data_IF_439383493860
#
_entry.id   IF_439383493860
#
_cell.length_a   1.000
_cell.length_b   1.000
_cell.length_c   1.000
_cell.angle_alpha   90.00
_cell.angle_beta   90.00
_cell.angle_gamma   90.00
#
_symmetry.space_group_name_H-M   'P 1'
#
loop_
_entity.id
_entity.type
_entity.pdbx_description
1 polymer ?
#
# COMPACT_ATOMS: atom_id res chain seq x y z
N UNK A 1 10.64 -7.86 10.28
CA UNK A 1 9.32 -7.97 10.66
C UNK A 1 8.44 -8.13 9.83
N UNK A 2 7.27 -8.75 9.88
CA UNK A 2 6.18 -8.39 8.98
C UNK A 2 5.00 -8.14 10.07
N UNK A 3 4.41 -7.14 9.45
CA UNK A 3 3.02 -7.21 9.80
C UNK A 3 1.71 -7.43 9.85
N UNK A 4 0.57 -8.11 9.68
CA UNK A 4 -0.17 -8.62 8.67
C UNK A 4 -1.39 -7.69 9.51
N UNK A 5 -2.30 -7.52 8.27
CA UNK A 5 -3.48 -6.30 9.30
C UNK A 5 -4.91 -7.24 8.16
N UNK A 6 -5.70 -6.69 8.18
CA UNK A 6 -6.71 -7.20 7.31
C UNK A 6 -6.42 -5.91 5.86
N UNK A 7 -6.22 -4.69 6.04
CA UNK A 7 -6.26 -3.50 5.37
C UNK A 7 -5.00 -3.59 4.31
N UNK A 8 -3.58 -4.04 5.61
CA UNK A 8 -2.61 -3.83 4.50
C UNK A 8 -1.59 -5.05 5.47
N UNK A 9 -0.47 -4.69 4.85
CA UNK A 9 0.65 -5.83 4.87
C UNK A 9 1.71 -4.16 5.36
N UNK A 10 2.57 -4.65 6.02
CA UNK A 10 3.89 -3.61 6.12
C UNK A 10 5.05 -4.81 7.11
N UNK A 11 6.07 -4.66 6.02
CA UNK A 11 7.38 -4.85 6.26
C UNK A 11 8.26 -4.41 6.76
N UNK A 12 8.90 -4.09 7.92
CA UNK A 12 9.78 -3.22 8.79
C UNK A 12 11.16 -3.41 7.90
N UNK A 13 11.90 -4.63 7.06
CA UNK A 13 12.95 -4.65 7.13
C UNK A 13 13.38 -3.77 5.44
N UNK A 14 11.86 -4.73 4.41
CA UNK A 14 11.99 -3.36 3.77
C UNK A 14 11.61 -2.07 2.97
N UNK A 15 11.04 -1.78 4.48
CA UNK A 15 10.41 -0.37 4.59
C UNK A 15 9.15 -0.71 3.62
N UNK A 16 8.48 -1.21 3.31
CA UNK A 16 7.25 -1.40 2.76
C UNK A 16 6.19 -1.31 3.12
N UNK A 17 4.95 -0.90 2.84
CA UNK A 17 3.26 -1.63 2.65
C UNK A 17 2.98 -1.98 2.29
N UNK A 18 2.17 -2.82 1.71
CA UNK A 18 1.19 -3.39 0.41
C UNK A 18 -0.26 -2.73 1.07
N UNK A 19 -1.11 -2.74 0.42
CA UNK A 19 -2.48 -3.10 0.33
C UNK A 19 -2.99 -5.07 0.62
N UNK A 20 -4.32 -5.19 0.59
CA UNK A 20 -4.81 -6.17 0.79
C UNK A 20 -4.40 -6.90 -0.79
N UNK A 21 -4.37 -6.52 -2.32
CA UNK A 21 -4.05 -7.08 -3.05
C UNK A 21 -2.97 -7.45 -2.84
N UNK A 22 -1.92 -6.65 -2.64
CA UNK A 22 -0.05 -6.66 -2.58
C UNK A 22 0.55 -5.82 -3.47
N UNK A 23 -0.29 -4.66 -3.63
CA UNK A 23 0.07 -3.76 -4.50
C UNK A 23 0.85 -2.76 -3.13
N UNK A 24 2.04 -2.18 -3.30
CA UNK A 24 2.99 -1.19 -2.46
C UNK A 24 2.51 0.09 -2.78
N UNK A 25 1.86 0.28 -1.45
CA UNK A 25 1.79 1.91 -0.66
C UNK A 25 2.85 2.96 -0.48
N UNK A 26 2.90 3.69 -1.22
CA UNK A 26 3.68 4.94 -0.82
C UNK A 26 3.31 5.87 0.28
N UNK A 27 4.02 5.19 1.40
CA UNK A 27 3.75 5.51 2.80
C UNK A 27 5.12 5.67 3.46
N UNK A 28 5.43 6.80 3.88
CA UNK A 28 6.91 7.03 3.62
C UNK A 28 6.86 8.44 5.23
N UNK A 29 8.33 8.88 5.71
CA UNK A 29 8.56 10.06 6.53
C UNK A 29 7.75 9.20 7.87
N UNK A 30 7.34 10.40 8.91
CA UNK A 30 6.71 10.36 10.15
C UNK A 30 5.65 9.82 10.16
N UNK A 31 4.38 9.77 8.92
CA UNK A 31 3.41 8.89 8.74
C UNK A 31 3.72 7.20 9.13
N UNK A 32 4.77 6.74 7.99
CA UNK A 32 5.21 5.19 8.34
C UNK A 32 5.88 4.97 9.56
N UNK A 33 6.49 5.61 9.76
CA UNK A 33 6.75 5.57 11.73
C UNK A 33 6.35 5.43 12.61
N UNK A 34 5.28 6.18 12.74
CA UNK A 34 4.26 6.24 13.37
C UNK A 34 3.08 4.69 13.17
N UNK A 35 3.05 4.14 12.24
CA UNK A 35 2.34 3.25 11.64
C UNK A 35 3.31 1.87 12.19
N UNK A 36 4.55 1.94 12.19
CA UNK A 36 5.20 0.76 12.57
C UNK A 36 5.15 0.82 13.95
N UNK A 37 5.42 2.02 14.57
CA UNK A 37 5.27 1.82 16.22
C UNK A 37 3.99 1.38 16.80
N UNK A 38 2.63 1.93 15.74
CA UNK A 38 1.49 1.35 16.40
C UNK A 38 1.36 -0.22 16.14
N UNK A 39 2.40 -0.43 14.77
CA UNK A 39 2.09 -1.74 14.85
C UNK A 39 2.69 -2.93 15.79
N UNK A 40 3.64 -2.38 16.30
CA UNK A 40 4.44 -2.64 17.97
C UNK A 40 3.90 -2.92 18.92
N UNK A 41 3.56 -1.65 19.08
CA UNK A 41 2.69 -1.30 20.32
C UNK A 41 1.13 -1.51 20.33
N UNK A 42 0.71 -1.92 19.79
CA UNK A 42 -0.43 -1.88 19.61
C UNK A 42 -1.80 -0.64 19.96
N UNK A 43 -1.47 0.19 20.96
CA UNK A 43 -1.65 1.07 21.40
C UNK A 43 -0.69 2.26 22.13
N UNK A 44 -0.60 3.68 21.56
CA UNK A 44 0.20 4.06 22.76
C UNK A 44 -0.62 5.77 22.34
N UNK A 45 -0.04 6.80 23.33
CA UNK A 45 -0.04 8.12 23.76
C UNK A 45 0.85 9.13 22.94
N UNK A 46 0.48 10.59 22.97
CA UNK A 46 0.71 11.59 21.91
C UNK A 46 2.52 11.60 22.20
N UNK A 47 2.80 11.11 23.47
CA UNK A 47 4.07 11.61 23.61
C UNK A 47 5.08 10.11 23.53
N UNK A 48 4.25 9.19 23.70
CA UNK A 48 4.93 8.11 23.19
C UNK A 48 5.49 7.85 22.02
N UNK A 49 4.52 8.77 21.35
CA UNK A 49 4.82 8.16 19.47
C UNK A 49 5.69 9.63 19.43
N UNK A 50 5.68 10.45 20.53
CA UNK A 50 6.60 11.90 19.58
C UNK A 50 7.76 11.59 19.82
N UNK A 51 7.77 11.30 21.24
CA UNK A 51 9.52 10.42 21.37
C UNK A 51 10.27 9.57 20.62
N UNK A 52 8.78 8.76 20.28
CA UNK A 52 9.72 7.52 19.30
C UNK A 52 10.36 8.65 17.98
N UNK A 53 9.40 9.05 17.39
CA UNK A 53 9.38 9.90 16.28
C UNK A 53 10.68 11.31 16.60
N UNK A 54 11.04 11.72 16.97
CA UNK A 54 11.60 12.55 17.49
C UNK A 54 11.56 13.48 18.68
N UNK A 55 12.64 12.93 19.61
CA UNK A 55 12.70 13.65 21.23
C UNK A 55 12.88 14.72 20.69
N UNK A 56 13.68 15.30 20.22
CA UNK A 56 14.27 16.65 20.06
C UNK A 56 12.94 17.82 19.73
N UNK A 57 12.00 17.14 18.99
CA UNK A 57 10.83 17.74 18.82
C UNK A 57 9.63 18.01 19.66
N UNK A 58 8.99 18.86 19.84
CA UNK A 58 7.85 19.01 20.58
C UNK A 58 6.06 18.83 19.33
N UNK A 59 5.93 17.11 19.43
CA UNK A 59 4.51 16.83 18.99
C UNK A 59 3.36 17.38 19.24
N UNK A 60 2.62 17.94 18.71
CA UNK A 60 1.04 17.97 19.00
C UNK A 60 0.09 17.29 18.23
N UNK A 61 -0.89 17.71 18.68
CA UNK A 61 -2.16 16.65 18.53
C UNK A 61 -2.48 16.98 17.21
N UNK A 62 -2.13 17.58 16.41
CA UNK A 62 -2.47 18.41 14.88
C UNK A 62 -1.41 17.10 14.05
N UNK A 63 -0.36 17.44 14.79
CA UNK A 63 1.14 16.72 13.98
C UNK A 63 0.65 15.29 13.69
N UNK A 64 0.19 14.32 14.78
CA UNK A 64 -0.19 12.99 15.16
C UNK A 64 -1.61 12.80 14.12
N UNK A 65 -2.45 13.79 14.30
CA UNK A 65 -3.53 13.66 13.19
C UNK A 65 -3.49 14.35 11.88
N UNK A 66 -2.53 14.50 11.27
CA UNK A 66 -2.31 15.07 10.40
C UNK A 66 -1.70 13.77 9.90
N UNK A 67 -0.95 13.01 10.21
CA UNK A 67 -0.04 11.60 10.16
C UNK A 67 -1.08 10.62 10.03
N UNK A 68 -1.92 10.65 11.21
CA UNK A 68 -3.03 9.41 11.40
C UNK A 68 -3.73 9.91 9.08
N UNK A 69 -3.89 10.74 9.26
CA UNK A 69 -5.14 10.78 8.18
C UNK A 69 -4.28 10.63 6.60
N UNK A 70 -3.19 11.05 6.86
CA UNK A 70 -2.22 10.50 5.62
C UNK A 70 -2.24 9.03 5.51
N UNK A 71 -1.96 8.28 6.73
CA UNK A 71 -1.98 6.66 6.58
C UNK A 71 -3.54 6.42 6.31
N UNK A 72 -4.54 7.16 6.65
CA UNK A 72 -5.80 6.19 6.82
C UNK A 72 -6.37 6.67 5.04
N UNK A 73 -6.00 7.43 4.41
CA UNK A 73 -5.85 8.35 2.94
C UNK A 73 -5.25 7.34 1.86
N UNK A 74 -4.04 6.14 2.21
CA UNK A 74 -3.23 5.67 1.23
C UNK A 74 -3.48 4.29 1.65
N UNK A 75 -3.92 3.87 2.69
CA UNK A 75 -4.60 2.65 2.92
C UNK A 75 -5.86 2.49 2.13
N UNK A 76 -6.75 3.18 2.19
CA UNK A 76 -7.73 3.94 2.00
C UNK A 76 -9.03 2.92 3.19
N UNK A 77 -8.37 3.09 4.44
CA UNK A 77 -9.42 2.15 5.24
C UNK A 77 -8.81 2.84 6.24
N UNK A 78 -10.10 2.95 7.10
CA UNK A 78 -10.09 3.57 8.59
C UNK A 78 -9.15 2.74 9.65
N UNK A 79 -7.34 2.82 9.77
CA UNK A 79 -6.91 1.57 11.04
C UNK A 79 -6.82 2.02 11.95
N UNK A 80 -6.89 3.10 12.38
CA UNK A 80 -6.11 3.81 13.28
C UNK A 80 -7.38 4.21 14.34
N UNK A 81 -7.38 4.05 15.54
CA UNK A 81 -8.74 4.90 16.07
C UNK A 81 -7.81 5.73 17.25
N UNK A 82 -8.11 7.34 17.63
CA UNK A 82 -7.91 8.23 18.83
C UNK A 82 -8.86 8.05 19.70
N UNK A 83 -8.73 7.19 20.87
CA UNK A 83 -9.42 7.38 21.51
C UNK A 83 -9.02 7.53 23.06
N UNK A 84 -9.78 8.67 24.03
CA UNK A 84 -9.42 8.79 25.32
C UNK A 84 -7.62 8.83 25.44
N UNK A 85 -7.35 9.79 24.63
CA UNK A 85 -5.97 10.13 24.51
C UNK A 85 -5.27 9.55 24.16
N UNK A 86 -5.08 8.17 23.68
CA UNK A 86 -4.53 7.10 22.82
C UNK A 86 -4.72 6.76 21.09
N UNK A 87 -3.40 6.37 20.44
CA UNK A 87 -4.07 6.04 19.68
C UNK A 87 -3.89 4.65 19.37
N UNK A 88 -4.35 3.68 18.77
CA UNK A 88 -4.51 2.68 18.51
C UNK A 88 -4.91 1.69 16.97
N UNK A 89 -4.35 0.47 16.78
CA UNK A 89 -4.73 -0.21 15.69
C UNK A 89 -5.85 -0.43 15.74
N UNK A 90 -6.93 -0.47 14.78
CA UNK A 90 -8.47 -0.93 14.99
C UNK A 90 -8.31 -2.25 13.58
N UNK A 91 -8.20 -3.65 14.34
CA UNK A 91 -8.57 -5.01 13.65
C UNK A 91 -7.89 -5.45 14.13
N UNK A 92 -7.60 -6.97 13.80
CA UNK A 92 -6.61 -7.90 14.24
C UNK A 92 -5.47 -8.09 13.22
N UNK A 93 -4.30 -8.01 14.33
CA UNK A 93 -2.61 -8.23 13.63
C UNK A 93 -1.78 -8.60 13.82
N UNK A 94 -1.21 -9.75 13.10
CA UNK A 94 -0.34 -10.65 13.24
C UNK A 94 0.71 -10.56 12.97
N UNK A 95 1.91 -10.35 13.56
CA UNK A 95 3.36 -10.70 13.73
C UNK A 95 3.83 -11.85 13.01
N UNK A 96 4.45 -11.78 11.67
CA UNK A 96 5.60 -12.91 11.98
C UNK A 96 6.73 -12.46 11.97
N UNK A 97 7.56 -13.00 12.26
CA UNK A 97 9.57 -13.16 11.72
C UNK A 97 9.87 -13.71 10.56
N UNK A 98 10.55 -12.73 9.87
CA UNK A 98 11.10 -13.63 8.85
C UNK A 98 12.17 -14.62 8.77
N UNK A 99 12.79 -14.87 10.22
CA UNK A 99 13.58 -15.89 10.72
C UNK A 99 13.00 -17.43 10.89
N UNK A 100 11.33 -17.44 11.35
CA UNK A 100 10.67 -18.37 11.30
C UNK A 100 10.82 -19.38 10.10
N UNK A 101 11.09 -18.92 9.12
CA UNK A 101 12.06 -20.07 7.90
C UNK A 101 13.11 -20.53 8.15
N UNK A 102 13.91 -20.08 8.84
CA UNK A 102 15.53 -20.82 9.21
C UNK A 102 15.89 -21.66 10.17
N UNK A 103 14.83 -21.83 11.41
CA UNK A 103 15.08 -22.85 12.49
C UNK A 103 13.75 -24.02 12.45
N UNK A 104 14.30 -25.16 12.16
CA UNK A 104 13.82 -26.48 12.65
C UNK A 104 14.52 -27.25 12.07
N UNK A 105 16.15 -26.96 12.43
CA UNK A 105 16.76 -28.02 12.27
C UNK A 105 18.39 -28.06 13.28
N UNK A 106 17.73 -27.69 14.40
CA UNK A 106 18.64 -28.48 15.35
C UNK A 106 18.10 -28.39 17.04
N UNK A 107 17.38 -29.12 17.14
CA UNK A 107 16.80 -29.78 18.82
C UNK A 107 17.23 -31.35 18.62
N UNK A 108 17.93 -31.84 19.03
CA UNK A 108 17.87 -33.57 19.47
C UNK A 108 18.65 -33.16 20.72
N UNK A 109 18.01 -33.46 21.43
CA UNK A 109 17.82 -34.59 22.67
C UNK A 109 16.75 -34.40 23.51
N UNK A 110 15.75 -35.56 22.89
CA UNK A 110 14.48 -36.16 23.84
C UNK A 110 13.97 -37.12 23.17
N UNK A 111 14.49 -38.61 23.80
CA UNK A 111 13.94 -39.30 23.18
C UNK A 111 12.27 -39.77 23.85
N UNK A 112 11.43 -40.18 22.76
CA UNK A 112 10.55 -41.58 23.57
C UNK A 112 9.61 -41.97 22.17
N UNK A 113 9.69 -42.83 21.59
CA UNK A 113 8.74 -43.77 20.70
C UNK A 113 7.41 -43.30 20.16
N UNK A 114 7.36 -43.37 18.98
CA UNK A 114 6.26 -44.35 18.50
C UNK A 114 6.20 -44.29 17.19
N UNK A 115 6.10 -45.36 16.02
CA UNK A 115 6.02 -45.01 14.69
C UNK A 115 4.14 -45.25 14.38
N UNK A 116 3.59 -44.44 13.47
CA UNK A 116 2.93 -45.63 12.03
C UNK A 116 1.80 -44.51 11.68
N UNK A 117 1.94 -44.29 10.55
CA UNK A 117 0.77 -44.37 9.55
C UNK A 117 1.01 -42.90 8.60
N UNK A 118 1.47 -43.45 7.39
CA UNK A 118 1.61 -43.01 5.99
C UNK A 118 0.45 -42.24 5.35
N UNK A 119 0.50 -41.40 4.37
CA UNK A 119 0.43 -41.62 3.33
C UNK A 119 1.07 -40.32 2.51
N UNK A 120 0.83 -40.64 0.77
CA UNK A 120 1.73 -40.04 -0.26
C UNK A 120 1.70 -38.59 0.00
N UNK A 121 3.42 -38.33 -0.28
CA UNK A 121 3.70 -37.43 -1.37
C UNK A 121 3.35 -36.89 -2.26
N UNK A 122 3.17 -35.57 -2.54
CA UNK A 122 3.17 -34.61 -4.25
C UNK A 122 4.18 -34.03 -4.06
N UNK A 123 5.17 -34.21 -4.54
CA UNK A 123 6.46 -33.81 -5.40
C UNK A 123 6.25 -32.39 -6.10
N UNK A 124 6.49 -31.19 -5.71
CA UNK A 124 6.57 -30.21 -7.09
C UNK A 124 7.78 -30.20 -7.06
N UNK A 125 8.30 -30.71 -8.47
CA UNK A 125 8.92 -30.39 -9.71
C UNK A 125 10.12 -29.08 -9.27
N UNK A 126 11.27 -29.50 -9.16
CA UNK A 126 12.18 -28.05 -9.24
C UNK A 126 11.81 -27.72 -11.42
N UNK A 127 11.49 -26.62 -11.40
CA UNK A 127 11.35 -25.74 -12.76
C UNK A 127 12.65 -25.45 -13.21
N UNK A 128 13.29 -26.15 -14.40
CA UNK A 128 14.60 -25.74 -14.97
C UNK A 128 14.00 -24.23 -16.23
N UNK A 129 14.81 -22.80 -15.44
CA UNK A 129 14.49 -22.03 -16.50
C UNK A 129 15.14 -22.37 -17.75
N UNK A 130 13.82 -22.38 -19.17
CA UNK A 130 14.83 -22.69 -20.89
C UNK A 130 14.55 -21.29 -21.14
N UNK A 131 15.38 -20.80 -21.90
CA UNK A 131 15.95 -19.69 -22.85
C UNK A 131 15.17 -19.08 -23.68
N UNK A 132 14.02 -20.16 -23.88
CA UNK A 132 13.04 -19.71 -25.31
C UNK A 132 11.56 -18.70 -24.42
N UNK A 133 11.76 -18.53 -23.17
CA UNK A 133 11.02 -17.47 -22.66
C UNK A 133 11.26 -15.93 -22.47
N UNK A 134 12.51 -15.79 -23.10
CA UNK A 134 13.20 -14.02 -23.08
C UNK A 134 12.45 -13.47 -24.42
N UNK A 135 11.96 -14.13 -25.35
CA UNK A 135 11.33 -13.38 -26.44
C UNK A 135 9.94 -12.74 -25.81
N UNK A 136 9.23 -13.21 -24.93
CA UNK A 136 7.91 -12.83 -24.64
C UNK A 136 7.73 -11.56 -23.45
N UNK A 137 8.98 -11.90 -22.64
CA UNK A 137 8.91 -10.72 -21.78
C UNK A 137 9.41 -9.21 -22.57
N UNK A 138 9.57 -9.27 -24.11
CA UNK A 138 10.48 -8.11 -24.66
C UNK A 138 8.90 -7.73 -24.95
N UNK A 139 8.07 -8.33 -25.82
CA UNK A 139 6.66 -8.23 -26.30
C UNK A 139 6.17 -7.54 -25.22
N UNK A 140 5.97 -7.89 -23.92
CA UNK A 140 5.30 -7.36 -22.95
C UNK A 140 5.98 -5.98 -22.38
N UNK A 141 7.20 -5.89 -22.42
CA UNK A 141 7.98 -5.07 -22.01
C UNK A 141 7.73 -3.59 -22.96
N UNK A 142 7.24 -4.36 -24.57
CA UNK A 142 6.98 -3.20 -25.68
C UNK A 142 5.56 -2.65 -25.47
N UNK A 143 4.96 -3.28 -24.72
CA UNK A 143 3.47 -2.76 -24.42
C UNK A 143 3.12 -2.02 -23.56
N UNK A 144 4.12 -2.39 -22.41
CA UNK A 144 4.42 -1.56 -21.23
C UNK A 144 4.37 0.18 -21.48
N UNK A 145 5.48 -0.10 -22.38
CA UNK A 145 5.82 1.29 -23.08
C UNK A 145 5.15 2.20 -23.99
N UNK A 146 3.95 1.31 -24.46
CA UNK A 146 2.91 1.90 -25.12
C UNK A 146 1.85 2.49 -24.04
N UNK A 147 1.82 1.83 -23.29
CA UNK A 147 0.38 2.71 -22.28
C UNK A 147 1.41 3.69 -21.44
N UNK A 148 2.56 4.01 -21.45
CA UNK A 148 2.67 5.33 -20.55
C UNK A 148 2.29 6.47 -21.54
N UNK A 149 1.90 6.39 -22.83
CA UNK A 149 1.60 8.11 -23.54
C UNK A 149 0.20 8.24 -23.63
N UNK A 150 -0.88 6.82 -22.89
CA UNK A 150 -1.80 7.43 -22.79
C UNK A 150 -2.42 8.36 -21.66
N UNK A 151 -1.24 8.25 -20.69
CA UNK A 151 -1.41 9.11 -18.89
C UNK A 151 -1.13 10.64 -19.25
N UNK A 152 -0.36 10.72 -20.68
CA UNK A 152 -0.37 12.42 -20.72
C UNK A 152 -1.09 12.72 -21.39
N UNK A 153 -2.34 12.20 -22.53
CA UNK A 153 -3.09 12.92 -23.17
C UNK A 153 -4.72 12.63 -22.77
N UNK A 154 -5.25 12.52 -21.65
CA UNK A 154 -6.48 12.11 -21.76
C UNK A 154 -7.62 12.13 -22.07
N UNK A 155 -8.38 11.67 -22.81
CA UNK A 155 -9.22 11.98 -23.88
C UNK A 155 -10.58 13.25 -23.07
N UNK A 156 -10.58 13.08 -21.90
CA UNK A 156 -11.48 14.61 -20.94
C UNK A 156 -10.52 14.87 -19.86
N UNK A 157 -10.74 16.33 -19.55
CA UNK A 157 -10.04 17.01 -18.40
C UNK A 157 -11.07 17.52 -17.61
N UNK A 158 -11.16 17.58 -16.18
CA UNK A 158 -11.97 17.95 -15.09
C UNK A 158 -10.87 18.85 -14.67
N UNK A 159 -10.71 20.40 -15.26
CA UNK A 159 -10.64 21.26 -14.22
C UNK A 159 -10.78 21.76 -12.62
N UNK A 160 -9.86 22.29 -12.14
CA UNK A 160 -10.10 22.71 -10.31
C UNK A 160 -11.48 23.39 -10.59
N UNK A 161 -12.15 23.84 -11.25
CA UNK A 161 -13.25 24.67 -11.65
C UNK A 161 -14.25 23.91 -11.81
N UNK A 162 -14.16 22.27 -11.57
CA UNK A 162 -15.30 21.38 -12.05
C UNK A 162 -15.94 21.12 -13.19
N UNK A 163 -14.89 22.09 -13.97
CA UNK A 163 -15.60 22.22 -15.92
C UNK A 163 -14.97 20.86 -16.53
N UNK A 164 -15.66 20.01 -17.26
CA UNK A 164 -15.10 19.22 -18.20
C UNK A 164 -14.53 19.38 -19.30
N UNK A 165 -13.98 19.04 -20.05
CA UNK A 165 -13.22 19.69 -21.03
C UNK A 165 -12.97 17.98 -22.14
N UNK A 166 -13.00 18.26 -22.89
CA UNK A 166 -13.27 17.19 -24.08
C UNK A 166 -12.09 17.70 -25.39
N UNK A 167 -11.60 16.68 -25.25
CA UNK A 167 -10.00 16.44 -26.56
C UNK A 167 -10.92 17.31 -27.62
N UNK A 168 -9.86 18.74 -28.05
CA UNK A 168 -10.90 19.25 -29.27
C UNK A 168 -11.84 20.27 -29.24
N UNK A 169 -11.79 20.78 -27.35
CA UNK A 169 -12.87 21.98 -26.87
C UNK A 169 -11.05 23.08 -26.37
N UNK A 170 -11.88 24.29 -26.85
CA UNK A 170 -11.09 25.65 -26.74
C UNK A 170 -10.03 25.79 -25.45
N UNK A 171 -10.71 25.18 -24.34
CA UNK A 171 -10.17 24.96 -23.13
C UNK A 171 -9.41 23.86 -22.62
N UNK A 172 -9.51 22.80 -23.41
CA UNK A 172 -8.95 21.20 -23.25
C UNK A 172 -7.50 21.44 -22.66
N UNK A 173 -6.62 22.19 -23.94
CA UNK A 173 -5.03 22.20 -23.96
C UNK A 173 -4.71 23.50 -22.88
N UNK A 174 -5.36 24.23 -22.57
CA UNK A 174 -5.27 25.65 -21.46
C UNK A 174 -5.60 24.48 -20.45
N UNK A 175 -5.80 24.29 -19.89
CA UNK A 175 -6.48 22.92 -18.49
C UNK A 175 -5.24 21.84 -18.54
N UNK A 176 -4.13 22.39 -17.06
CA UNK A 176 -3.09 22.02 -16.90
C UNK A 176 -3.29 21.25 -15.97
N UNK A 177 -4.18 22.19 -14.83
CA UNK A 177 -3.94 21.42 -13.49
C UNK A 177 -5.77 21.00 -13.93
N UNK A 178 -5.72 19.47 -14.27
CA UNK A 178 -6.74 18.41 -14.23
C UNK A 178 -6.74 17.21 -13.34
N UNK A 179 -8.04 16.58 -13.72
CA UNK A 179 -8.11 15.25 -13.21
C UNK A 179 -8.50 13.97 -14.61
N UNK A 180 -7.96 13.06 -14.94
CA UNK A 180 -8.23 12.76 -16.54
C UNK A 180 -9.43 11.98 -15.98
N UNK A 181 -10.16 11.87 -17.21
CA UNK A 181 -11.29 11.01 -17.33
C UNK A 181 -11.01 10.56 -19.04
N UNK A 182 -11.46 9.16 -18.84
CA UNK A 182 -11.67 8.39 -19.94
C UNK A 182 -12.84 8.57 -20.87
N UNK A 183 -13.95 9.00 -20.12
CA UNK A 183 -15.01 9.46 -20.94
C UNK A 183 -15.67 10.38 -21.01
N UNK A 184 -16.21 11.68 -20.81
CA UNK A 184 -16.88 12.82 -20.90
C UNK A 184 -17.78 12.75 -19.79
N UNK A 185 -18.91 11.38 -19.99
CA UNK A 185 -20.11 11.03 -18.87
C UNK A 185 -19.07 10.65 -17.77
N UNK A 186 -18.65 10.09 -17.50
CA UNK A 186 -17.49 9.90 -16.15
C UNK A 186 -17.36 11.28 -15.75
N UNK A 187 -16.88 11.96 -16.00
CA UNK A 187 -16.09 13.74 -15.76
C UNK A 187 -17.77 13.75 -15.10
N UNK A 188 -19.05 13.66 -15.76
CA UNK A 188 -20.12 14.21 -15.69
C UNK A 188 -20.73 14.12 -13.96
N UNK A 189 -20.39 12.39 -14.32
CA UNK A 189 -20.76 11.79 -12.87
C UNK A 189 -20.13 11.67 -11.77
N UNK A 190 -18.65 12.09 -11.98
CA UNK A 190 -17.93 12.87 -11.11
C UNK A 190 -18.29 13.86 -10.34
N UNK A 191 -19.25 14.54 -10.86
CA UNK A 191 -19.93 15.92 -10.10
C UNK A 191 -18.94 17.56 -11.13
N UNK A 192 -18.85 16.92 -12.46
CA UNK A 192 -18.20 17.96 -13.40
C UNK A 192 -19.53 18.90 -14.19
N UNK A 193 -18.94 19.37 -14.96
CA UNK A 193 -20.07 20.50 -15.31
C UNK A 193 -19.29 20.95 -17.24
N UNK A 194 -20.63 20.80 -17.89
CA UNK A 194 -19.98 21.40 -18.83
C UNK A 194 -19.36 22.96 -19.19
N UNK A 195 -18.63 23.59 -19.78
CA UNK A 195 -18.17 24.62 -20.22
C UNK A 195 -19.46 25.59 -20.57
N UNK A 196 -19.80 27.13 -19.82
CA UNK A 196 -21.02 27.54 -20.30
C UNK A 196 -20.94 28.39 -21.84
N UNK A 197 -21.88 28.20 -22.48
CA UNK A 197 -22.02 28.71 -24.08
C UNK A 197 -21.37 30.25 -23.90
#
# INVERSE_FOLDING_TARGET
>A
MIYQHQYFQLNTESRKVFDENGKELVLTGNSYRMLVFLCENKHATLTEIGDYLDHAKEYTENHLRQYRYKIETIIGRNVIEYKNGMYSIVGDLQESSELAKVERNTDLLRSESVELGQDNQKTFKKMKFSKKTWIGIVVVLLIVVGGYWLVKNPPVKKSSAGICHSKGTDYYEKTKDFTAYLLLNACLQSGGRLPKK
#
